data_IF_665087124500
#
_entry.id   IF_665087124500
#
_cell.length_a   1.000
_cell.length_b   1.000
_cell.length_c   1.000
_cell.angle_alpha   90.00
_cell.angle_beta   90.00
_cell.angle_gamma   90.00
#
_symmetry.space_group_name_H-M   'P 1'
#
loop_
_entity.id
_entity.type
_entity.pdbx_description
1 polymer ?
#
# COMPACT_ATOMS: atom_id res chain seq x y z
N UNK A 1 -4.90 -13.01 1.23
CA UNK A 1 -4.87 -12.87 -0.52
C UNK A 1 -6.07 -12.13 -1.40
N UNK A 2 -6.94 -12.96 -0.72
CA UNK A 2 -8.21 -12.25 -1.09
C UNK A 2 -8.78 -10.96 -1.09
N UNK A 3 -8.21 -10.28 -0.07
CA UNK A 3 -8.43 -8.36 0.14
C UNK A 3 -7.28 -7.80 -0.68
N UNK A 4 -6.55 -8.37 -1.03
CA UNK A 4 -5.21 -8.32 -2.10
C UNK A 4 -5.66 -8.02 -3.52
N UNK A 5 -6.13 -9.24 -4.08
CA UNK A 5 -5.93 -9.09 -5.38
C UNK A 5 -7.47 -8.10 -5.78
N UNK A 6 -8.37 -7.89 -5.49
CA UNK A 6 -9.38 -6.72 -5.90
C UNK A 6 -8.55 -5.52 -5.94
N UNK A 7 -7.85 -5.03 -4.69
CA UNK A 7 -7.25 -4.17 -4.52
C UNK A 7 -6.51 -3.51 -5.63
N UNK A 8 -5.21 -4.46 -5.76
CA UNK A 8 -4.44 -4.27 -6.76
C UNK A 8 -5.09 -4.25 -8.52
N UNK A 9 -6.05 -4.96 -8.44
CA UNK A 9 -6.70 -4.60 -9.56
C UNK A 9 -7.20 -3.41 -9.95
N UNK A 10 -7.98 -2.65 -8.49
CA UNK A 10 -8.53 -1.24 -8.78
C UNK A 10 -7.08 -0.33 -9.24
N UNK A 11 -6.39 -0.59 -8.22
CA UNK A 11 -5.20 0.50 -8.49
C UNK A 11 -4.34 0.07 -10.17
N UNK A 12 -3.94 -1.32 -10.68
CA UNK A 12 -3.86 -1.17 -11.87
C UNK A 12 -4.78 -0.50 -12.92
N UNK A 13 -5.91 -0.95 -12.76
CA UNK A 13 -7.05 0.00 -13.60
C UNK A 13 -6.81 1.46 -13.26
N UNK A 14 -6.65 1.99 -12.49
CA UNK A 14 -6.34 3.24 -12.22
C UNK A 14 -5.50 4.02 -12.76
N UNK A 15 -3.80 3.14 -12.78
CA UNK A 15 -2.88 3.21 -13.01
C UNK A 15 -2.89 3.45 -14.77
N UNK A 16 -3.64 2.43 -15.02
CA UNK A 16 -4.32 2.60 -16.96
C UNK A 16 -5.17 3.79 -16.95
N UNK A 17 -5.75 4.46 -16.54
CA UNK A 17 -6.56 5.32 -16.89
C UNK A 17 -5.62 6.57 -16.91
N UNK A 18 -4.86 6.47 -15.26
CA UNK A 18 -3.57 7.73 -15.01
C UNK A 18 -3.03 8.06 -16.68
N UNK A 19 -3.07 7.30 -17.60
CA UNK A 19 -1.45 7.41 -18.79
C UNK A 19 -2.89 7.92 -19.80
N UNK A 20 -4.31 8.29 -19.95
CA UNK A 20 -5.03 8.33 -20.84
C UNK A 20 -5.33 9.81 -21.02
N UNK A 21 -5.93 10.35 -21.95
CA UNK A 21 -6.75 11.41 -22.16
C UNK A 21 -7.98 12.07 -20.71
N UNK A 22 -6.90 12.60 -19.89
CA UNK A 22 -8.34 13.12 -18.86
C UNK A 22 -8.20 14.30 -18.83
N UNK A 23 -9.61 15.21 -18.45
CA UNK A 23 -9.68 16.47 -18.08
C UNK A 23 -9.11 16.40 -16.35
N UNK A 24 -8.52 17.61 -15.94
CA UNK A 24 -8.07 17.98 -15.15
C UNK A 24 -9.13 17.69 -13.92
N UNK A 25 -10.55 17.98 -14.02
CA UNK A 25 -11.32 17.19 -12.76
C UNK A 25 -11.67 15.72 -12.67
N UNK A 26 -11.18 14.69 -14.08
CA UNK A 26 -11.10 13.21 -14.27
C UNK A 26 -9.69 13.04 -13.46
N UNK A 27 -8.35 13.85 -13.34
CA UNK A 27 -7.29 13.16 -13.09
C UNK A 27 -7.31 13.86 -11.44
N UNK A 28 -7.99 14.77 -10.82
CA UNK A 28 -8.05 14.78 -9.68
C UNK A 28 -9.03 13.79 -8.94
N UNK A 29 -10.22 13.29 -9.73
CA UNK A 29 -10.57 11.79 -8.63
C UNK A 29 -9.55 11.00 -8.85
N UNK A 30 -8.74 10.75 -9.98
CA UNK A 30 -8.14 9.65 -10.00
C UNK A 30 -7.10 9.84 -9.47
N UNK A 31 -6.35 10.61 -8.89
CA UNK A 31 -5.65 11.11 -7.62
C UNK A 31 -5.98 10.72 -6.96
N UNK A 32 -7.63 10.85 -6.32
CA UNK A 32 -8.01 10.90 -5.12
C UNK A 32 -8.51 9.25 -4.62
N UNK A 33 -9.07 8.60 -5.86
CA UNK A 33 -9.13 6.63 -5.92
C UNK A 33 -7.98 6.14 -5.73
N UNK A 34 -6.75 6.71 -5.98
CA UNK A 34 -5.42 6.26 -5.83
C UNK A 34 -4.73 6.25 -4.23
N UNK A 35 -5.17 6.94 -4.03
CA UNK A 35 -4.76 7.58 -2.62
C UNK A 35 -5.49 6.91 -1.37
N UNK A 36 -6.53 6.75 -1.95
CA UNK A 36 -7.73 5.94 -1.09
C UNK A 36 -7.65 4.72 -1.00
N UNK A 37 -7.12 4.25 -2.31
CA UNK A 37 -6.88 3.07 -2.06
C UNK A 37 -5.10 2.45 -1.63
N UNK A 38 -4.69 3.04 -1.81
CA UNK A 38 -2.84 3.40 -1.07
C UNK A 38 -3.40 3.12 0.67
N UNK A 39 -3.87 4.06 1.10
CA UNK A 39 -4.33 4.29 2.23
C UNK A 39 -5.11 3.00 3.22
N UNK A 40 -5.97 2.24 2.37
CA UNK A 40 -7.09 1.00 2.29
C UNK A 40 -6.13 0.04 2.33
N UNK A 41 -4.87 -0.09 1.29
CA UNK A 41 -4.18 -0.98 1.77
C UNK A 41 -3.40 -1.38 2.83
N UNK A 42 -3.04 0.00 3.07
CA UNK A 42 -2.06 0.40 4.79
C UNK A 42 -2.84 -0.19 5.86
N UNK A 43 -4.08 0.12 5.34
CA UNK A 43 -4.88 -0.02 6.95
C UNK A 43 -5.47 -1.81 7.17
N UNK A 44 -5.35 -2.38 5.79
CA UNK A 44 -5.95 -3.99 5.66
C UNK A 44 -4.34 -4.55 5.75
N UNK A 45 -3.39 -4.23 5.60
CA UNK A 45 -2.04 -5.00 6.06
C UNK A 45 -2.03 -4.99 7.46
N UNK A 46 -2.15 -3.68 8.27
CA UNK A 46 -2.38 -3.42 9.66
C UNK A 46 -3.00 -4.32 10.41
N UNK A 47 -4.17 -4.70 9.94
CA UNK A 47 -5.61 -5.60 10.53
C UNK A 47 -4.70 -6.99 10.13
N UNK A 48 -3.92 -7.25 9.25
CA UNK A 48 -3.39 -8.63 8.62
C UNK A 48 -2.09 -9.12 10.08
N UNK A 49 -1.37 -8.21 9.85
CA UNK A 49 0.23 -8.24 11.23
C UNK A 49 -0.60 -8.38 12.50
N UNK A 50 -1.63 -7.38 12.84
CA UNK A 50 -2.10 -7.59 14.41
C UNK A 50 -2.97 -8.89 14.36
N UNK A 51 -3.62 -9.68 13.52
CA UNK A 51 -4.28 -10.64 13.07
C UNK A 51 -3.12 -12.06 13.64
N UNK A 52 -2.05 -11.96 12.67
CA UNK A 52 -0.94 -13.14 12.96
C UNK A 52 -0.56 -12.84 14.10
N UNK A 53 -0.07 -11.26 14.66
CA UNK A 53 0.29 -11.34 16.26
C UNK A 53 -0.34 -12.07 17.48
N UNK A 54 -1.66 -12.01 16.84
CA UNK A 54 -2.25 -12.53 18.20
C UNK A 54 -2.93 -13.49 18.14
N UNK A 55 -3.15 -14.62 16.76
CA UNK A 55 -2.67 -16.00 16.81
C UNK A 55 -1.01 -16.48 17.23
N UNK A 56 0.06 -15.65 17.27
CA UNK A 56 0.88 -16.17 17.80
C UNK A 56 1.88 -16.45 16.56
N UNK A 57 1.42 -15.77 15.36
CA UNK A 57 2.15 -16.67 13.79
C UNK A 57 3.08 -15.09 13.84
N UNK A 58 3.77 -14.88 14.46
CA UNK A 58 3.98 -13.63 13.92
C UNK A 58 5.97 -14.37 13.95
N UNK A 59 6.66 -14.11 12.27
CA UNK A 59 8.12 -14.63 12.50
C UNK A 59 8.61 -13.52 12.29
N UNK A 60 9.76 -13.14 12.59
CA UNK A 60 10.67 -12.41 12.48
C UNK A 60 11.71 -13.12 10.99
N UNK A 61 11.65 -11.89 10.01
CA UNK A 61 12.70 -11.56 9.30
C UNK A 61 13.95 -11.71 9.45
N UNK A 62 15.05 -12.34 9.52
CA UNK A 62 16.33 -12.17 9.99
C UNK A 62 17.02 -11.81 8.92
N UNK A 63 17.33 -10.66 8.76
CA UNK A 63 18.23 -10.10 7.20
C UNK A 63 19.37 -9.09 7.53
N UNK A 64 20.27 -9.27 7.23
CA UNK A 64 21.37 -8.04 7.39
C UNK A 64 20.97 -6.66 7.16
N UNK A 65 20.64 -5.59 7.34
CA UNK A 65 20.77 -4.26 7.38
C UNK A 65 21.80 -3.24 7.56
N UNK A 66 21.43 -1.88 7.19
CA UNK A 66 22.37 -1.10 7.95
C UNK A 66 21.59 -0.03 8.49
N UNK A 67 22.12 -0.11 9.59
CA UNK A 67 21.21 0.73 10.81
C UNK A 67 21.18 1.98 10.69
N UNK A 68 22.19 2.59 9.70
CA UNK A 68 22.48 3.82 9.84
C UNK A 68 21.35 4.76 8.44
N UNK A 69 20.87 3.21 7.80
CA UNK A 69 19.89 4.31 6.44
C UNK A 69 18.33 3.33 6.91
N UNK A 70 18.65 2.69 7.95
CA UNK A 70 17.15 2.65 8.70
C UNK A 70 16.50 4.02 9.55
N UNK A 71 17.65 4.32 10.05
CA UNK A 71 17.38 5.53 10.73
C UNK A 71 16.96 6.78 10.49
N UNK A 72 17.70 6.69 8.85
CA UNK A 72 17.92 7.95 7.96
C UNK A 72 16.47 8.15 7.32
N UNK A 73 16.09 6.85 6.45
CA UNK A 73 14.82 6.98 6.43
C UNK A 73 13.21 7.17 7.35
N UNK A 74 13.72 7.13 8.58
CA UNK A 74 12.44 7.75 9.08
C UNK A 74 12.64 8.74 9.81
N UNK A 75 13.69 9.79 9.67
CA UNK A 75 13.97 11.12 10.04
C UNK A 75 13.38 12.38 9.02
N UNK A 76 13.00 11.58 7.67
CA UNK A 76 12.87 12.15 6.47
C UNK A 76 11.28 12.32 6.49
#
# INVERSE_FOLDING_TARGET
HEIRTPMNGIMGVAEMLHDTALSSTQRGMLTIIQDSCRTLMSIIDDILDFSKIEAGRLELDLSPFRLSDLVEGVAD
#
